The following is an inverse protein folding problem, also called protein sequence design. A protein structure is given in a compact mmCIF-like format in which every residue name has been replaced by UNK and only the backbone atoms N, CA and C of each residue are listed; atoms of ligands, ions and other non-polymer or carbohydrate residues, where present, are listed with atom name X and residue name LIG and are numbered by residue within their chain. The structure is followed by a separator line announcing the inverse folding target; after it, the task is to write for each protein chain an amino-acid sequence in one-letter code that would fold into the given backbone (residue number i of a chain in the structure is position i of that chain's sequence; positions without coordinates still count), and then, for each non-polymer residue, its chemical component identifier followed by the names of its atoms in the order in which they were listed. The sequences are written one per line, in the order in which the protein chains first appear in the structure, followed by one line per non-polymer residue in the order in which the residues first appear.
data_IF_618746643604
#
_entry.id   IF_618746643604
#
_cell.length_a   1.000
_cell.length_b   1.000
_cell.length_c   1.000
_cell.angle_alpha   90.00
_cell.angle_beta   90.00
_cell.angle_gamma   90.00
#
_symmetry.space_group_name_H-M   'P 1'
#
loop_
_entity.id
_entity.type
_entity.pdbx_description
1 polymer ?
#
# COMPACT_ATOMS: atom_id res chain seq x y z
N UNK A 1 16.00 23.10 6.24
CA UNK A 1 15.71 22.17 7.37
C UNK A 1 13.95 22.18 7.54
N UNK A 2 12.89 23.09 7.48
CA UNK A 2 11.66 23.38 7.25
C UNK A 2 10.70 22.31 6.14
N UNK A 3 12.00 21.90 5.00
CA UNK A 3 11.15 21.24 3.62
C UNK A 3 11.61 19.74 3.87
N UNK A 4 12.20 19.23 5.05
CA UNK A 4 12.41 18.20 5.23
C UNK A 4 11.44 17.66 6.36
N UNK A 5 11.13 18.53 7.36
CA UNK A 5 10.21 18.20 8.49
C UNK A 5 8.85 18.06 7.77
N UNK A 6 8.37 18.78 7.02
CA UNK A 6 7.31 18.55 6.14
C UNK A 6 7.27 17.37 5.15
N UNK A 7 8.28 17.06 4.79
CA UNK A 7 8.09 15.78 4.04
C UNK A 7 8.07 14.13 5.11
N UNK A 8 8.54 14.53 6.38
CA UNK A 8 8.53 13.74 7.33
C UNK A 8 7.22 13.21 7.83
N UNK A 9 6.42 15.09 8.02
CA UNK A 9 5.11 14.85 8.99
C UNK A 9 4.35 14.36 7.53
N UNK A 10 4.24 14.60 6.52
CA UNK A 10 3.47 14.10 5.37
C UNK A 10 3.45 12.54 5.19
N UNK A 11 5.26 11.81 5.23
CA UNK A 11 5.43 10.70 5.54
C UNK A 11 4.22 10.13 6.59
N UNK A 12 4.22 10.62 7.83
CA UNK A 12 4.12 10.16 9.02
C UNK A 12 2.56 9.96 9.06
N UNK A 13 1.57 11.54 8.51
CA UNK A 13 0.26 11.17 8.09
C UNK A 13 -0.13 10.17 7.27
N UNK A 14 0.66 10.30 6.50
CA UNK A 14 0.33 8.84 5.21
C UNK A 14 0.19 7.55 5.79
N UNK A 15 1.21 7.35 6.56
CA UNK A 15 1.36 5.99 7.19
C UNK A 15 0.15 5.72 8.18
N UNK A 16 -0.31 6.89 9.42
CA UNK A 16 -1.00 6.35 10.05
C UNK A 16 -2.86 6.81 9.18
N UNK A 17 -2.70 7.38 8.26
CA UNK A 17 -4.20 7.23 7.41
C UNK A 17 -4.30 5.74 6.74
N UNK A 18 -2.84 4.92 6.50
CA UNK A 18 -3.23 3.59 5.91
C UNK A 18 -3.41 2.45 7.00
N UNK A 19 -2.41 2.36 8.41
CA UNK A 19 -2.65 1.90 9.19
C UNK A 19 -4.22 2.06 9.32
N UNK A 20 -4.91 3.12 9.86
CA UNK A 20 -6.82 2.91 9.87
C UNK A 20 -7.35 2.20 9.02
N UNK A 21 -6.86 2.09 7.28
CA UNK A 21 -7.24 1.63 6.26
C UNK A 21 -7.36 0.36 6.23
N UNK A 22 -6.30 -0.29 7.40
CA UNK A 22 -7.08 -2.28 7.35
C UNK A 22 -8.08 -2.53 8.06
N UNK A 23 -8.33 -1.97 8.39
CA UNK A 23 -9.63 -2.01 9.46
C UNK A 23 -10.80 -1.58 8.61
N UNK A 24 -11.24 -0.22 8.67
CA UNK A 24 -11.98 0.39 7.58
C UNK A 24 -12.26 -0.14 6.51
N UNK A 25 -11.37 -0.33 5.13
CA UNK A 25 -11.21 -0.90 4.41
C UNK A 25 -11.94 -2.38 4.58
N UNK A 26 -11.53 -3.30 5.24
CA UNK A 26 -12.33 -4.21 5.68
C UNK A 26 -13.73 -4.10 5.86
N UNK A 27 -14.24 -3.05 6.66
CA UNK A 27 -14.94 -3.48 7.09
C UNK A 27 -16.37 -3.03 6.17
N UNK A 28 -15.79 -2.59 5.08
CA UNK A 28 -16.78 -2.70 3.58
C UNK A 28 -17.20 -3.92 2.77
N UNK A 29 -15.53 -4.91 2.99
CA UNK A 29 -15.87 -5.71 2.03
C UNK A 29 -16.13 -7.24 2.87
N UNK A 30 -16.71 -8.23 2.28
CA UNK A 30 -17.99 -8.22 0.96
C UNK A 30 -19.35 -7.93 1.01
N UNK A 31 -19.64 -6.99 1.87
CA UNK A 31 -20.50 -6.93 2.74
C UNK A 31 -21.45 -6.06 1.60
N UNK A 32 -20.77 -4.93 1.64
CA UNK A 32 -21.31 -3.70 0.57
C UNK A 32 -20.44 -3.82 -0.82
N UNK A 33 -19.79 -4.44 -1.09
CA UNK A 33 -19.09 -4.05 -2.09
C UNK A 33 -18.06 -5.16 -2.53
N UNK A 34 -18.01 -5.85 -3.13
CA UNK A 34 -17.31 -6.83 -3.61
C UNK A 34 -15.55 -6.37 -3.91
N UNK A 35 -14.61 -7.03 -3.57
CA UNK A 35 -13.09 -6.68 -3.26
C UNK A 35 -12.53 -5.67 -4.78
N UNK A 36 -12.67 -6.47 -5.39
CA UNK A 36 -12.50 -6.29 -7.09
C UNK A 36 -13.39 -4.36 -7.28
N UNK A 37 -15.03 -4.35 -7.27
CA UNK A 37 -15.41 -3.55 -7.27
C UNK A 37 -14.93 -2.27 -6.36
N UNK A 38 -14.46 -2.32 -4.87
CA UNK A 38 -13.93 -1.71 -4.03
C UNK A 38 -12.99 -1.08 -5.28
N UNK A 39 -11.81 -1.55 -5.23
CA UNK A 39 -10.48 -1.49 -5.90
C UNK A 39 -11.08 -0.36 -7.38
N UNK A 40 -12.14 -0.74 -8.06
CA UNK A 40 -12.60 0.27 -9.35
C UNK A 40 -13.10 1.68 -8.75
N UNK A 41 -13.57 1.57 -7.50
CA UNK A 41 -14.16 2.69 -6.82
C UNK A 41 -13.19 3.77 -6.47
N UNK A 42 -12.01 3.03 -5.64
CA UNK A 42 -10.53 3.91 -5.24
C UNK A 42 -10.16 4.23 -5.98
N UNK A 43 -9.82 3.56 -7.17
CA UNK A 43 -9.07 3.72 -8.25
C UNK A 43 -9.49 4.92 -9.64
N UNK A 44 -10.78 5.22 -9.84
CA UNK A 44 -12.35 5.88 -10.37
C UNK A 44 -12.18 7.21 -9.33
N UNK A 45 -12.14 6.80 -8.22
CA UNK A 45 -12.81 8.41 -7.11
C UNK A 45 -11.18 9.43 -7.06
N UNK A 46 -10.16 8.21 -7.01
CA UNK A 46 -8.95 9.20 -7.18
C UNK A 46 -8.34 10.17 -8.21
N UNK A 47 -8.96 9.15 -9.79
CA UNK A 47 -8.74 9.51 -10.74
C UNK A 47 -9.75 10.92 -10.84
N UNK A 48 -10.30 10.85 -10.33
CA UNK A 48 -11.65 11.91 -10.91
C UNK A 48 -10.79 12.98 -10.34
N UNK A 49 -10.54 13.32 -8.79
CA UNK A 49 -10.05 14.11 -7.80
C UNK A 49 -9.18 14.81 -8.44
N UNK A 50 -7.76 13.59 -9.13
CA UNK A 50 -6.98 13.96 -9.34
C UNK A 50 -6.76 15.19 -10.63
N UNK A 51 -7.99 14.76 -11.63
CA UNK A 51 -7.91 15.36 -12.86
C UNK A 51 -8.79 16.78 -12.54
N UNK A 52 -9.86 16.63 -11.83
CA UNK A 52 -10.63 17.77 -11.14
C UNK A 52 -9.44 18.88 -11.03
N UNK A 53 -8.79 18.74 -9.68
CA UNK A 53 -7.73 19.15 -9.31
C UNK A 53 -6.90 20.33 -10.06
N UNK A 54 -6.26 18.59 -11.36
CA UNK A 54 -5.69 18.91 -12.55
C UNK A 54 -6.14 20.12 -13.51
N UNK A 55 -7.35 20.45 -13.68
CA UNK A 55 -7.68 21.70 -14.19
C UNK A 55 -7.64 23.00 -13.91
N UNK A 56 -7.22 23.36 -12.32
CA UNK A 56 -6.68 24.58 -11.65
C UNK A 56 -5.46 24.42 -11.94
N UNK A 57 -4.38 23.36 -12.16
CA UNK A 57 -3.07 24.07 -12.18
C UNK A 57 -2.45 23.52 -13.21
N UNK A 58 -1.10 24.43 -14.35
CA UNK A 58 -0.55 24.01 -15.53
C UNK A 58 -0.25 22.97 -15.09
N UNK A 59 -0.42 21.94 -15.88
CA UNK A 59 -0.08 20.43 -16.19
C UNK A 59 1.32 20.93 -16.86
N UNK A 60 2.63 19.97 -16.91
CA UNK A 60 3.58 19.69 -17.72
C UNK A 60 3.69 18.93 -18.31
N UNK A 61 3.70 18.70 -19.90
CA UNK A 61 3.77 17.52 -20.75
C UNK A 61 4.32 16.81 -20.34
N UNK A 62 4.13 15.54 -20.37
CA UNK A 62 4.87 14.15 -20.15
C UNK A 62 5.59 14.04 -21.57
N UNK A 63 7.19 14.04 -21.17
CA UNK A 63 8.24 13.66 -22.48
C UNK A 63 7.77 12.20 -22.92
N UNK A 64 7.97 12.19 -24.12
CA UNK A 64 7.87 10.78 -24.74
C UNK A 64 8.67 9.74 -23.87
N UNK A 65 9.75 9.91 -23.85
CA UNK A 65 11.18 9.30 -23.08
C UNK A 65 10.57 8.59 -21.52
N UNK A 66 9.67 9.04 -21.05
CA UNK A 66 9.31 8.97 -20.04
C UNK A 66 7.94 8.32 -19.57
N UNK A 67 7.13 7.99 -21.14
CA UNK A 67 5.51 7.66 -20.77
C UNK A 67 6.25 6.15 -20.57
N UNK A 68 6.83 5.35 -20.69
CA UNK A 68 6.65 4.13 -20.47
C UNK A 68 7.04 3.69 -18.94
N UNK A 69 8.02 4.70 -18.44
CA UNK A 69 8.56 4.40 -16.99
C UNK A 69 6.81 4.96 -16.48
N UNK A 70 6.03 6.24 -16.78
CA UNK A 70 4.75 6.49 -15.83
C UNK A 70 3.86 5.38 -16.17
N UNK A 71 3.91 4.64 -17.16
CA UNK A 71 3.42 3.80 -17.76
C UNK A 71 3.80 2.33 -16.04
N UNK A 72 4.92 2.04 -16.44
CA UNK A 72 5.19 1.03 -15.34
C UNK A 72 4.64 1.53 -14.10
N UNK A 73 4.90 3.13 -13.65
CA UNK A 73 4.58 3.26 -12.11
C UNK A 73 2.63 3.20 -12.26
N UNK A 74 2.18 3.43 -13.16
CA UNK A 74 0.67 3.32 -13.12
C UNK A 74 0.08 2.04 -12.48
N UNK A 75 1.13 0.96 -13.71
CA UNK A 75 0.79 -0.48 -13.85
C UNK A 75 0.80 -1.16 -11.84
N UNK A 76 1.96 -0.95 -11.65
CA UNK A 76 2.66 -1.59 -10.35
C UNK A 76 2.09 -0.19 -8.93
N UNK A 77 1.85 0.24 -8.71
CA UNK A 77 1.64 1.55 -8.19
C UNK A 77 0.02 1.51 -7.98
N UNK A 78 -0.88 1.70 -9.00
CA UNK A 78 -2.02 2.05 -8.77
C UNK A 78 -3.07 0.65 -9.82
N UNK A 79 -2.19 0.08 -10.62
CA UNK A 79 -2.87 -1.32 -10.85
C UNK A 79 -3.11 -2.66 -9.86
N UNK A 80 -1.46 -3.32 -10.14
CA UNK A 80 -1.38 -4.33 -9.07
C UNK A 80 -1.23 -4.36 -7.55
N UNK A 81 -1.05 -3.43 -6.92
CA UNK A 81 -0.64 -2.90 -5.96
C UNK A 81 -2.00 -2.61 -5.42
N UNK A 82 -2.93 -1.48 -5.74
CA UNK A 82 -4.27 -1.82 -4.98
C UNK A 82 -5.21 -2.92 -5.06
N UNK A 83 -4.84 -3.76 -5.90
CA UNK A 83 -5.66 -5.04 -6.48
C UNK A 83 -5.39 -6.38 -6.04
N UNK A 84 -4.01 -6.35 -5.50
CA UNK A 84 -3.64 -6.93 -4.49
C UNK A 84 -3.81 -6.74 -3.19
N UNK A 85 -3.65 -5.83 -2.82
CA UNK A 85 -3.74 -5.31 -1.66
C UNK A 85 -5.25 -5.62 -0.95
N UNK A 86 -6.48 -5.16 -1.71
CA UNK A 86 -7.59 -5.03 -1.42
C UNK A 86 -8.27 -6.25 -1.42
N UNK A 87 -7.66 -7.47 -2.54
CA UNK A 87 -8.11 -8.87 -2.47
C UNK A 87 -7.44 -9.63 -1.43
N UNK A 88 -6.32 -8.98 -0.97
CA UNK A 88 -5.51 -9.80 0.04
C UNK A 88 -5.76 -9.57 1.09
N UNK A 89 -7.01 -8.53 1.41
CA UNK A 89 -7.92 -7.96 2.66
C UNK A 89 -9.21 -8.85 2.64
N UNK A 90 -9.44 -9.24 1.40
CA UNK A 90 -10.89 -9.40 1.48
C UNK A 90 -10.60 -10.91 1.86
N UNK A 91 -9.63 -11.75 1.34
CA UNK A 91 -9.26 -12.81 1.70
C UNK A 91 -8.60 -13.17 3.35
N UNK A 92 -7.73 -12.46 3.84
CA UNK A 92 -7.29 -12.64 5.12
C UNK A 92 -7.63 -11.81 6.10
N UNK A 93 -6.68 -11.03 7.33
CA UNK A 93 -7.35 -10.10 8.13
C UNK A 93 -6.71 -8.57 8.27
N UNK A 94 -7.42 -7.77 9.14
CA UNK A 94 -6.53 -6.80 9.11
C UNK A 94 -5.35 -6.48 10.03
N UNK A 95 -4.79 -7.39 10.73
CA UNK A 95 -3.90 -7.73 11.61
C UNK A 95 -2.58 -8.35 10.55
N UNK A 96 -3.08 -9.16 10.46
CA UNK A 96 -2.11 -10.15 8.97
C UNK A 96 -1.87 -9.05 8.18
N UNK A 97 -2.41 -7.99 7.43
CA UNK A 97 -1.89 -7.26 6.60
C UNK A 97 -1.61 -5.89 7.03
N UNK A 98 -1.83 -5.65 8.26
CA UNK A 98 -0.89 -4.20 8.59
C UNK A 98 1.06 -4.88 8.64
N UNK A 99 0.86 -6.57 9.11
CA UNK A 99 1.84 -7.05 9.52
C UNK A 99 3.03 -7.36 8.32
N UNK A 100 2.41 -8.29 7.75
CA UNK A 100 2.71 -8.48 6.25
C UNK A 100 3.37 -7.17 5.21
N UNK A 101 3.02 -5.98 5.36
CA UNK A 101 3.18 -4.77 4.84
C UNK A 101 4.75 -4.39 5.31
N UNK A 102 5.02 -4.64 6.37
CA UNK A 102 6.59 -4.23 6.80
C UNK A 102 7.56 -5.17 6.03
N UNK A 103 7.46 -6.24 5.44
CA UNK A 103 8.45 -6.51 3.84
C UNK A 103 9.09 -5.74 3.12
N UNK A 104 8.28 -4.72 2.61
CA UNK A 104 8.11 -3.86 1.84
C UNK A 104 9.33 -3.51 1.57
N UNK A 105 9.98 -2.87 2.80
CA UNK A 105 11.48 -2.26 2.69
C UNK A 105 12.48 -3.04 2.10
N UNK A 106 12.34 -4.79 2.82
CA UNK A 106 12.63 -5.50 2.09
C UNK A 106 13.33 -5.87 0.64
N UNK A 107 12.07 -5.89 0.55
CA UNK A 107 11.60 -5.85 -1.36
C UNK A 107 12.56 -4.29 -1.89
N UNK A 108 12.59 -3.44 -1.40
CA UNK A 108 12.67 -1.70 -1.67
C UNK A 108 14.49 -2.20 -1.74
N UNK A 109 14.94 -2.89 -0.81
CA UNK A 109 16.60 -3.30 -0.82
C UNK A 109 17.07 -4.66 -1.99
N UNK A 110 16.28 -5.48 -1.83
CA UNK A 110 16.01 -6.45 -2.70
C UNK A 110 16.21 -5.99 -4.14
N UNK A 111 15.02 -4.83 -4.67
CA UNK A 111 14.49 -4.34 -5.96
C UNK A 111 15.94 -3.12 -6.05
N UNK A 112 16.40 -2.59 -5.41
CA UNK A 112 17.62 -2.06 -5.67
C UNK A 112 18.77 -2.52 -5.67
N UNK A 113 19.15 -3.69 -5.51
CA UNK A 113 20.04 -4.23 -5.59
C UNK A 113 20.07 -4.67 -6.96
N UNK A 114 19.47 -5.18 -7.54
CA UNK A 114 19.09 -5.69 -9.29
C UNK A 114 18.98 -4.62 -9.73
N UNK A 115 18.10 -3.46 -9.70
CA UNK A 115 18.10 -2.26 -10.58
C UNK A 115 19.60 -1.33 -10.34
N UNK A 116 19.91 -1.24 -9.45
CA UNK A 116 21.20 -0.27 -9.09
C UNK A 116 22.64 -0.47 -9.24
N UNK A 117 22.38 -2.06 -8.78
CA UNK A 117 23.66 -3.14 -8.49
C UNK A 117 24.16 -2.39 -7.35
N UNK A 118 23.85 -2.11 -6.11
CA UNK A 118 23.99 -1.65 -4.87
C UNK A 118 24.46 -3.07 -4.49
N UNK A 119 25.79 -3.00 -3.44
CA UNK A 119 26.19 -4.41 -2.99
C UNK A 119 25.09 -4.31 -1.34
N UNK A 120 24.70 -6.13 -1.34
CA UNK A 120 24.33 -6.22 -0.16
C UNK A 120 25.11 -7.18 0.87
N UNK A 121 25.40 -6.91 2.21
CA UNK A 121 26.00 -7.31 3.06
C UNK A 121 25.56 -8.75 3.30
N UNK A 122 26.05 -9.14 4.53
CA UNK A 122 25.56 -10.70 5.09
C UNK A 122 24.73 -10.34 6.12
N UNK A 123 24.48 -9.02 6.85
CA UNK A 123 23.48 -8.61 7.55
C UNK A 123 22.21 -8.56 6.97
N UNK A 124 22.42 -7.81 5.81
CA UNK A 124 21.03 -7.66 4.99
C UNK A 124 20.81 -8.54 4.89
N UNK A 125 21.44 -9.73 4.20
CA UNK A 125 21.06 -11.01 4.00
C UNK A 125 20.23 -11.96 5.08
N UNK A 126 20.80 -11.94 6.10
CA UNK A 126 20.11 -12.45 7.25
C UNK A 126 19.05 -11.79 7.77
N UNK A 127 18.71 -10.43 7.41
CA UNK A 127 17.81 -10.05 7.65
C UNK A 127 16.73 -9.96 6.30
N UNK A 128 16.63 -10.14 5.28
CA UNK A 128 15.83 -10.82 4.45
C UNK A 128 15.55 -11.79 5.15
N UNK A 129 16.40 -12.71 5.01
CA UNK A 129 15.90 -14.53 5.41
C UNK A 129 15.03 -14.39 6.33
N UNK A 130 15.22 -13.77 7.68
CA UNK A 130 14.39 -13.72 8.37
C UNK A 130 12.90 -13.15 8.08
N UNK A 131 12.78 -12.25 7.69
CA UNK A 131 11.71 -11.34 7.29
C UNK A 131 10.93 -12.58 6.51
N UNK A 132 11.14 -13.31 5.59
CA UNK A 132 10.90 -13.93 5.03
C UNK A 132 9.94 -15.36 6.00
N UNK A 133 11.05 -16.06 6.71
CA UNK A 133 10.46 -16.90 7.31
C UNK A 133 9.33 -16.35 8.79
N UNK A 134 9.08 -15.01 9.13
CA UNK A 134 7.75 -14.73 9.64
C UNK A 134 6.66 -14.24 8.21
N UNK A 135 6.95 -14.39 7.38
CA UNK A 135 6.00 -14.05 6.67
C UNK A 135 5.68 -15.47 6.09
N UNK A 136 6.06 -16.34 5.64
CA UNK A 136 6.03 -17.79 5.72
C UNK A 136 5.38 -18.00 7.07
N UNK A 137 5.63 -18.45 8.02
CA UNK A 137 4.85 -18.63 8.91
C UNK A 137 3.49 -17.89 9.30
N UNK A 138 2.97 -16.77 9.03
CA UNK A 138 1.89 -16.69 8.97
C UNK A 138 0.78 -16.93 7.78
N UNK A 139 2.01 -17.21 6.79
CA UNK A 139 1.05 -17.93 6.04
C UNK A 139 0.32 -19.37 5.83
N UNK A 140 1.75 -20.20 6.34
CA UNK A 140 1.39 -21.57 6.24
C UNK A 140 0.47 -21.66 7.88
N UNK A 141 0.88 -20.99 8.68
CA UNK A 141 -0.06 -21.42 10.08
C UNK A 141 -0.92 -20.45 10.16
N UNK A 142 -1.77 -20.16 9.13
CA UNK A 142 -3.15 -19.24 9.25
C UNK A 142 -4.05 -20.04 9.39
N UNK A 143 -5.08 -19.59 10.26
CA UNK A 143 -6.19 -20.16 10.98
C UNK A 143 -7.41 -20.10 9.82
N UNK A 144 -7.43 -21.66 9.21
CA UNK A 144 -8.41 -21.52 8.62
C UNK A 144 -10.02 -21.56 8.65
N UNK A 145 -10.14 -21.94 10.29
CA UNK A 145 -11.30 -21.33 10.35
C UNK A 145 -11.62 -19.99 11.02
N UNK A 146 -11.13 -19.14 10.69
CA UNK A 146 -11.59 -17.81 11.40
C UNK A 146 -12.40 -17.19 10.28
N UNK A 147 -13.19 -16.96 11.31
CA UNK A 147 -14.68 -16.30 10.38
C UNK A 147 -14.38 -14.37 10.17
N UNK A 148 -13.42 -14.11 10.22
CA UNK A 148 -12.61 -12.89 9.73
C UNK A 148 -12.13 -13.23 8.08
N UNK A 149 -11.73 -13.79 7.71
CA UNK A 149 -10.73 -14.38 6.81
C UNK A 149 -11.47 -15.22 5.64
N UNK A 150 -11.89 -15.11 4.33
CA UNK A 150 -12.59 -16.46 3.72
C UNK A 150 -11.27 -17.44 3.26
N UNK A 151 -9.79 -16.87 2.96
CA UNK A 151 -8.97 -17.74 2.45
C UNK A 151 -7.76 -17.48 3.12
N UNK A 152 -7.14 -17.11 4.25
CA UNK A 152 -5.80 -16.31 4.88
C UNK A 152 -5.02 -16.64 4.32
N UNK A 153 -4.16 -17.95 3.85
CA UNK A 153 -3.37 -17.82 3.11
C UNK A 153 -3.01 -17.66 2.08
N UNK A 154 -4.31 -17.66 1.10
CA UNK A 154 -4.27 -16.35 0.18
C UNK A 154 -4.06 -15.29 -0.05
N UNK A 155 -4.81 -14.69 0.82
CA UNK A 155 -4.57 -13.30 1.21
C UNK A 155 -3.52 -12.78 1.68
N UNK A 156 -2.69 -13.54 2.81
CA UNK A 156 -1.30 -13.21 3.16
C UNK A 156 0.04 -13.57 2.13
N UNK A 157 -0.66 -14.38 0.88
CA UNK A 157 0.57 -13.85 -0.04
C UNK A 157 0.19 -12.86 -1.30
N UNK A 158 -1.14 -12.77 -1.05
CA UNK A 158 -1.82 -11.22 -2.28
C UNK A 158 -0.58 -9.98 -1.16
N UNK A 159 -0.73 -9.81 0.49
CA UNK A 159 0.18 -8.96 0.98
C UNK A 159 1.86 -8.97 0.16
N UNK A 160 1.86 -9.90 0.08
CA UNK A 160 3.21 -10.28 -0.56
C UNK A 160 3.67 -10.04 -1.93
N UNK A 161 2.60 -10.14 -2.69
CA UNK A 161 2.66 -9.61 -4.53
C UNK A 161 2.55 -8.12 -4.18
N UNK A 162 1.53 -7.62 -3.20
CA UNK A 162 1.43 -5.83 -3.04
C UNK A 162 2.59 -5.39 -2.73
N UNK A 163 3.72 -6.01 -1.53
CA UNK A 163 4.90 -5.26 -1.21
C UNK A 163 5.70 -5.53 -2.60
N UNK A 164 6.09 -6.32 -2.97
CA UNK A 164 6.82 -6.61 -4.51
C UNK A 164 6.43 -4.94 -5.09
N UNK A 165 5.42 -5.41 -5.28
CA UNK A 165 4.75 -4.09 -6.30
C UNK A 165 4.74 -2.72 -5.71
N UNK A 166 4.12 -2.50 -4.72
CA UNK A 166 4.93 -1.33 -3.82
C UNK A 166 6.28 -1.07 -3.92
N UNK A 167 7.10 -1.55 -3.39
CA UNK A 167 8.51 -1.75 -3.06
C UNK A 167 9.04 -1.35 -5.12
N UNK A 168 8.43 -1.99 -6.22
CA UNK A 168 9.16 -1.64 -7.39
C UNK A 168 8.29 -0.11 -7.70
N UNK A 169 7.21 0.50 -7.29
CA UNK A 169 6.79 1.75 -7.70
C UNK A 169 7.56 2.38 -6.99
N UNK A 170 7.95 2.56 -5.86
CA UNK A 170 8.57 3.45 -4.89
C UNK A 170 10.15 3.93 -5.62
N UNK A 171 10.79 3.05 -6.42
CA UNK A 171 12.01 3.11 -6.84
C UNK A 171 11.69 4.08 -7.90
N UNK A 172 10.77 3.79 -8.95
CA UNK A 172 10.65 3.84 -10.03
C UNK A 172 9.68 5.49 -10.20
N UNK A 173 8.94 5.32 -9.28
CA UNK A 173 8.44 6.76 -9.29
C UNK A 173 9.34 8.13 -8.76
N UNK A 174 10.08 7.62 -7.70
CA UNK A 174 11.16 8.89 -7.18
C UNK A 174 11.55 9.73 -8.28
N UNK A 175 12.26 9.05 -9.68
CA UNK A 175 12.69 10.35 -10.15
C UNK A 175 11.85 11.08 -11.35
N UNK A 176 10.61 10.07 -11.05
CA UNK A 176 9.24 11.09 -11.95
C UNK A 176 8.66 11.90 -11.26
N UNK A 177 8.75 12.14 -9.68
CA UNK A 177 8.52 13.05 -8.60
C UNK A 177 9.36 14.14 -8.77
N UNK A 178 10.10 13.65 -8.89
CA UNK A 178 11.26 14.81 -8.70
C UNK A 178 11.19 15.90 -10.01
N UNK A 179 10.96 15.23 -11.00
CA UNK A 179 11.43 15.86 -12.82
C UNK A 179 9.49 16.46 -12.91
N UNK A 180 8.38 16.11 -12.67
CA UNK A 180 6.92 16.65 -13.05
C UNK A 180 6.24 16.98 -11.36
N UNK A 181 5.67 17.67 -11.63
CA UNK A 181 4.38 17.94 -10.38
C UNK A 181 3.70 17.03 -9.98
N UNK A 182 3.21 17.13 -8.58
CA UNK A 182 2.83 16.00 -8.01
C UNK A 182 1.41 15.73 -9.10
N UNK A 183 0.28 16.33 -9.65
CA UNK A 183 -1.14 16.13 -9.99
C UNK A 183 -0.70 16.16 -10.73
N UNK A 184 0.13 16.72 -11.80
CA UNK A 184 0.49 16.15 -13.30
C UNK A 184 1.26 14.73 -13.23
N UNK A 185 1.45 14.17 -12.45
CA UNK A 185 1.98 12.57 -12.16
C UNK A 185 1.07 11.40 -11.76
N UNK A 186 0.33 11.87 -10.75
CA UNK A 186 -0.97 11.26 -10.24
C UNK A 186 -1.82 11.21 -11.05
N UNK A 187 -2.26 11.91 -11.32
CA UNK A 187 -3.74 11.93 -12.38
C UNK A 187 -3.39 11.18 -13.67
N UNK A 188 -2.07 10.97 -13.96
CA UNK A 188 -1.93 10.02 -15.33
C UNK A 188 -1.51 8.82 -14.92
N UNK A 189 -0.79 8.66 -13.66
CA UNK A 189 -0.36 7.28 -12.47
C UNK A 189 -2.13 6.22 -12.60
N UNK A 190 -2.96 7.12 -12.15
CA UNK A 190 -4.32 6.97 -11.55
C UNK A 190 -4.90 6.82 -13.07
N UNK A 191 -4.88 6.94 -13.37
CA UNK A 191 -5.40 7.06 -14.94
C UNK A 191 -5.15 5.32 -15.83
N UNK A 192 -4.01 5.20 -15.69
CA UNK A 192 -3.22 4.09 -16.30
C UNK A 192 -3.94 2.67 -15.19
N UNK A 193 -3.73 2.79 -13.68
CA UNK A 193 -4.37 2.45 -12.96
C UNK A 193 -5.96 1.89 -13.19
N UNK A 194 -6.66 3.03 -13.47
CA UNK A 194 -8.45 2.91 -13.47
C UNK A 194 -8.03 1.89 -15.04
N UNK A 195 -7.68 1.87 -16.43
CA UNK A 195 -8.07 1.36 -17.49
C UNK A 195 -7.69 0.18 -17.04
N UNK A 196 -6.59 -0.62 -16.20
CA UNK A 196 -5.91 -1.37 -16.00
C UNK A 196 -7.02 -2.19 -14.70
N UNK A 197 -7.81 -1.58 -14.29
CA UNK A 197 -8.81 -2.26 -12.75
C UNK A 197 -10.14 -1.94 -13.54
N UNK A 198 -10.26 -1.05 -14.43
CA UNK A 198 -11.89 -1.52 -15.05
C UNK A 198 -12.38 -2.47 -15.34
N UNK A 199 -11.82 -3.45 -16.15
CA UNK A 199 -12.44 -4.67 -16.79
C UNK A 199 -12.64 -5.69 -15.49
N UNK A 200 -11.45 -5.75 -14.44
CA UNK A 200 -11.48 -6.24 -13.56
C UNK A 200 -12.50 -6.27 -12.47
N UNK A 201 -13.15 -4.67 -12.34
CA UNK A 201 -14.18 -4.32 -11.06
C UNK A 201 -15.49 -3.45 -11.40
N UNK A 202 -15.82 -3.77 -12.47
CA UNK A 202 -16.74 -2.98 -13.16
C UNK A 202 -18.59 -4.40 -12.75
N UNK A 203 -17.81 -5.26 -12.84
CA UNK A 203 -19.29 -6.20 -12.40
C UNK A 203 -19.48 -6.11 -11.07
N UNK A 204 -18.40 -6.48 -10.31
CA UNK A 204 -19.30 -6.10 -8.90
C UNK A 204 -19.27 -4.43 -8.23
N UNK A 205 -18.47 -3.72 -9.00
CA UNK A 205 -19.25 -2.50 -9.12
C UNK A 205 -20.64 -1.88 -9.40
N UNK A 206 -20.79 -2.42 -10.35
CA UNK A 206 -22.42 -2.20 -10.89
C UNK A 206 -23.70 -3.40 -9.89
N UNK A 207 -22.59 -4.32 -9.50
CA UNK A 207 -23.93 -5.08 -8.41
C UNK A 207 -24.28 -4.05 -6.98
N UNK A 208 -23.48 -3.39 -6.68
CA UNK A 208 -23.60 -1.80 -5.63
C UNK A 208 -24.74 -1.87 -5.75
N UNK A 209 -25.88 -1.71 -4.91
CA UNK A 209 -27.06 -0.96 -4.50
C UNK A 209 -26.48 0.29 -4.04
N UNK A 210 -26.20 0.98 -4.77
CA UNK A 210 -26.41 2.52 -4.15
C UNK A 210 -26.75 3.10 -3.70
N UNK A 211 -28.11 3.33 -4.03
CA UNK A 211 -29.14 3.88 -3.50
C UNK A 211 -29.50 3.56 -1.55
N UNK A 212 -29.15 2.30 -1.40
CA UNK A 212 -29.84 1.89 -0.11
C UNK A 212 -28.62 1.54 0.83
N UNK A 213 -27.07 2.02 0.84
CA UNK A 213 -26.02 2.12 1.52
C UNK A 213 -26.27 2.89 2.49
N UNK A 214 -26.00 2.34 3.91
CA UNK A 214 -26.04 3.02 4.83
C UNK A 214 -24.98 3.72 5.12
N UNK A 215 -25.29 4.83 5.89
CA UNK A 215 -24.28 5.93 6.16
C UNK A 215 -23.35 5.67 6.57
N UNK A 216 -22.79 5.58 7.44
CA UNK A 216 -22.27 5.11 8.67
C UNK A 216 -21.15 4.37 8.51
N UNK A 217 -21.87 2.94 7.99
CA UNK A 217 -21.01 1.43 8.16
C UNK A 217 -20.63 1.29 6.39
N UNK A 218 -21.21 2.30 5.56
CA UNK A 218 -20.81 2.00 4.06
C UNK A 218 -20.23 3.06 3.27
N UNK A 219 -21.07 4.01 3.45
CA UNK A 219 -20.73 5.54 2.57
C UNK A 219 -19.41 6.38 2.95
N UNK A 220 -19.58 6.64 4.40
CA UNK A 220 -18.39 7.07 5.03
C UNK A 220 -17.28 6.32 4.90
N UNK A 221 -16.79 4.97 5.49
CA UNK A 221 -15.54 4.18 5.21
C UNK A 221 -15.43 3.92 3.65
N UNK A 222 -16.19 3.87 2.52
CA UNK A 222 -15.45 4.16 1.26
C UNK A 222 -15.09 5.60 0.82
N UNK A 223 -15.54 6.65 1.03
CA UNK A 223 -15.45 8.01 1.41
C UNK A 223 -13.90 8.02 1.79
N UNK A 224 -13.92 7.80 3.20
CA UNK A 224 -12.41 7.56 3.55
C UNK A 224 -10.89 7.04 2.74
N UNK A 225 -11.85 5.95 2.44
CA UNK A 225 -10.63 4.84 1.98
C UNK A 225 -10.58 5.80 0.10
N UNK A 226 -11.32 6.56 -0.46
CA UNK A 226 -11.41 6.93 -1.51
C UNK A 226 -10.43 8.47 -1.43
N UNK A 227 -10.80 9.27 -0.64
CA UNK A 227 -9.92 10.70 -0.10
C UNK A 227 -9.01 10.44 0.71
N UNK A 228 -8.84 9.92 1.89
CA UNK A 228 -7.65 10.17 2.79
C UNK A 228 -6.51 8.60 1.89
N UNK A 229 -7.54 7.72 2.13
CA UNK A 229 -6.62 6.57 2.12
C UNK A 229 -6.05 6.71 0.09
N UNK A 230 -6.45 6.38 -0.49
CA UNK A 230 -6.14 6.72 -1.86
C UNK A 230 -5.63 7.75 -2.40
N UNK A 231 -6.37 9.00 -2.20
CA UNK A 231 -6.13 10.42 -3.00
C UNK A 231 -4.97 11.24 -2.27
N UNK A 232 -5.36 11.12 -0.75
CA UNK A 232 -4.61 12.08 -0.25
C UNK A 232 -2.85 11.47 0.50
N UNK A 233 -3.03 9.71 1.05
CA UNK A 233 -1.71 9.56 0.88
C UNK A 233 -0.63 9.22 0.01
N UNK A 234 -1.17 8.95 -1.18
CA UNK A 234 -0.54 8.98 -2.80
C UNK A 234 -0.08 10.36 -3.07
N UNK A 235 -1.13 11.49 -2.56
CA UNK A 235 -0.32 12.87 -2.48
C UNK A 235 1.13 13.09 -1.52
N UNK A 236 1.08 12.62 -0.43
CA UNK A 236 1.47 12.68 0.81
C UNK A 236 3.12 12.19 0.56
N UNK A 237 3.02 10.69 0.28
CA UNK A 237 3.79 10.11 -0.16
C UNK A 237 4.60 10.37 -1.64
N UNK A 238 3.95 11.12 -2.44
CA UNK A 238 4.47 12.18 -3.60
C UNK A 238 5.68 12.63 -3.07
N UNK A 239 4.73 13.66 -2.38
CA UNK A 239 5.48 15.26 -1.72
C UNK A 239 6.75 14.58 -0.71
N UNK A 240 6.36 13.70 -0.20
CA UNK A 240 7.78 13.60 1.12
C UNK A 240 8.87 12.57 0.26
N UNK A 241 8.55 11.88 -1.31
CA UNK A 241 9.64 11.28 -2.06
C UNK A 241 10.35 12.40 -2.90
N UNK A 242 9.94 13.62 -2.80
CA UNK A 242 10.47 14.83 -3.77
C UNK A 242 11.54 15.35 -2.55
N UNK A 243 11.75 14.54 -1.69
CA UNK A 243 12.59 15.31 -0.72
C UNK A 243 13.41 14.11 0.48
N UNK A 244 12.56 12.97 0.13
CA UNK A 244 13.32 11.82 0.99
C UNK A 244 13.45 10.48 0.13
N UNK A 245 14.39 9.73 0.09
CA UNK A 245 14.56 9.10 -0.58
C UNK A 245 13.81 7.70 -0.52
N UNK A 246 13.71 6.79 -1.23
CA UNK A 246 12.51 5.82 -1.46
C UNK A 246 12.44 4.94 -0.47
N UNK A 247 13.65 4.66 0.15
CA UNK A 247 14.05 3.66 1.43
C UNK A 247 13.61 4.76 2.97
N UNK A 248 13.83 5.60 2.41
CA UNK A 248 13.34 6.83 3.80
C UNK A 248 11.98 6.55 3.72
N UNK A 249 11.13 7.03 2.80
CA UNK A 249 9.54 6.58 2.80
C UNK A 249 9.22 5.37 3.01
N UNK A 250 9.52 4.13 2.69
CA UNK A 250 9.61 2.70 2.82
C UNK A 250 9.67 2.45 4.44
N UNK A 251 10.59 3.18 5.14
CA UNK A 251 10.68 3.39 6.67
C UNK A 251 9.63 3.18 7.28
N UNK A 252 8.88 4.39 6.96
CA UNK A 252 7.53 4.83 7.51
C UNK A 252 6.48 4.13 7.06
N UNK A 253 6.34 2.41 6.72
CA UNK A 253 5.61 1.89 6.42
C UNK A 253 5.33 0.86 7.88
N UNK A 254 6.38 0.55 8.82
CA UNK A 254 6.80 0.52 10.47
C UNK A 254 5.65 0.49 11.66
N UNK A 255 5.45 2.32 11.01
CA UNK A 255 4.29 2.36 11.67
C UNK A 255 2.90 1.97 11.46
N UNK A 256 2.79 1.16 10.50
CA UNK A 256 1.72 1.30 10.34
C UNK A 256 1.06 -0.15 11.14
N UNK A 257 1.84 -1.26 11.38
CA UNK A 257 1.18 -2.59 12.38
C UNK A 257 1.10 -1.76 13.64
N UNK A 258 1.64 -0.85 14.05
CA UNK A 258 1.09 -0.64 15.46
C UNK A 258 0.18 -0.02 15.27
N UNK A 259 0.23 1.36 13.97
CA UNK A 259 -1.26 2.30 14.24
C UNK A 259 -2.09 0.90 13.45
N UNK A 260 -2.27 -0.33 12.74
CA UNK A 260 -3.01 -0.81 12.62
C UNK A 260 -3.38 -1.88 13.33
N UNK A 261 -3.15 -2.79 13.94
CA UNK A 261 -2.70 -3.53 15.18
C UNK A 261 -3.71 -2.87 16.23
N UNK A 262 -3.37 -1.59 17.12
CA UNK A 262 -4.11 -1.04 18.06
C UNK A 262 -5.71 -0.61 17.61
N UNK A 263 -5.69 -0.29 16.26
CA UNK A 263 -7.29 -0.09 15.60
C UNK A 263 -7.73 -1.32 15.59
N UNK A 264 -7.52 -2.16 15.21
CA UNK A 264 -7.92 -3.56 15.07
C UNK A 264 -8.53 -4.17 16.04
N UNK A 265 -7.61 -3.65 17.05
CA UNK A 265 -8.13 -4.72 18.49
C UNK A 265 -9.09 -3.23 19.61
N UNK A 266 -9.11 -2.14 19.24
CA UNK A 266 -10.11 -1.45 20.01
C UNK A 266 -11.42 -1.35 19.23
N UNK A 267 -11.54 -1.70 17.71
CA UNK A 267 -12.58 -2.08 17.18
C UNK A 267 -12.96 -3.53 17.18
N UNK A 268 -12.65 -4.54 17.75
CA UNK A 268 -12.91 -5.20 17.75
C UNK A 268 -13.28 -6.36 16.61
N UNK A 269 -12.09 -5.79 15.54
CA UNK A 269 -12.33 -6.32 14.18
C UNK A 269 -11.34 -7.65 13.84
N UNK A 270 -10.49 -8.04 14.83
CA UNK A 270 -9.32 -8.98 14.61
C UNK A 270 -8.84 -9.48 15.88
N UNK A 271 -8.03 -10.01 16.05
CA UNK A 271 -7.59 -10.91 17.58
C UNK A 271 -6.18 -11.41 17.06
N UNK A 272 -5.38 -10.99 18.74
CA UNK A 272 -4.08 -11.35 18.53
C UNK A 272 -3.83 -13.00 18.67
N UNK A 273 -2.93 -13.81 17.68
CA UNK A 273 -2.57 -15.25 18.15
C UNK A 273 -1.22 -14.62 18.75
N UNK A 274 -1.07 -16.20 18.78
CA UNK A 274 0.72 -16.35 19.44
C UNK A 274 1.49 -16.23 17.70
N UNK A 275 1.55 -17.19 16.73
CA UNK A 275 1.79 -16.95 15.54
C UNK A 275 2.03 -15.79 15.22
N UNK A 276 0.96 -15.22 15.32
CA UNK A 276 1.15 -13.10 14.65
C UNK A 276 2.03 -12.71 15.74
N UNK A 277 2.36 -12.72 16.93
CA UNK A 277 3.47 -12.37 17.54
C UNK A 277 4.74 -12.52 17.53
N UNK A 278 5.03 -14.04 17.19
CA UNK A 278 5.85 -15.06 17.14
C UNK A 278 6.59 -14.33 15.20
N UNK A 279 5.92 -14.41 14.63
CA UNK A 279 5.92 -13.82 12.93
C UNK A 279 6.42 -12.43 12.72
N UNK A 280 5.80 -11.56 14.11
CA UNK A 280 6.06 -9.84 14.09
C UNK A 280 7.12 -9.71 14.25
N UNK A 281 7.68 -10.46 15.48
CA UNK A 281 8.89 -10.65 15.81
C UNK A 281 10.17 -10.68 14.89
N UNK A 282 9.50 -11.95 14.38
CA UNK A 282 10.88 -12.21 13.14
C UNK A 282 11.02 -11.27 11.98
N UNK A 283 9.54 -10.54 11.39
CA UNK A 283 9.65 -9.88 10.49
C UNK A 283 10.44 -8.26 10.80
N UNK A 284 10.21 -7.71 11.74
CA UNK A 284 10.64 -6.95 12.71
C UNK A 284 11.83 -6.83 13.04
N UNK A 285 12.66 -7.96 13.22
CA UNK A 285 13.96 -8.35 13.69
C UNK A 285 14.76 -8.28 12.29
N UNK A 286 14.50 -8.84 11.25
CA UNK A 286 14.81 -9.31 9.85
C UNK A 286 14.94 -7.54 9.41
N UNK A 287 13.63 -7.17 9.42
CA UNK A 287 13.76 -5.45 8.77
C UNK A 287 15.05 -4.42 9.40
N UNK A 288 14.83 -4.82 11.24
CA UNK A 288 15.93 -3.81 11.52
C UNK A 288 17.32 -4.80 10.89
N UNK A 289 17.58 -5.68 10.68
CA UNK A 289 19.13 -5.87 10.29
C UNK A 289 19.11 -5.69 8.33
N UNK A 290 18.28 -5.54 8.40
CA UNK A 290 17.97 -5.20 6.01
C UNK A 290 18.11 -3.59 6.50
N UNK A 291 17.62 -2.83 7.07
CA UNK A 291 17.88 -1.22 7.19
C UNK A 291 19.36 -1.03 7.78
N UNK A 292 19.72 -1.63 8.89
CA UNK A 292 20.56 -1.06 9.72
C UNK A 292 21.84 -0.10 8.75
N UNK A 293 22.71 0.57 9.09
CA UNK A 293 23.29 1.50 7.81
C UNK A 293 24.30 0.66 8.42
N UNK A 294 25.05 0.46 7.33
CA UNK A 294 26.42 -0.49 7.37
C UNK A 294 27.75 0.54 8.10
N UNK A 295 28.29 -0.09 9.28
CA UNK A 295 29.07 0.97 9.69
C UNK A 295 30.51 0.71 9.12
N UNK A 296 31.02 2.38 8.43
CA UNK A 296 31.90 2.18 7.56
C UNK A 296 33.04 1.93 8.34
#
# INVERSE_FOLDING_TARGET
MQKKVLALAAATLATTIYGINHTVAKSVMPVYIGSLGFVLLRVLGATILFWTIGLFFKSKKIEKKDRLTILKCGLFGMGFNIAAFIAGLDYSTPINSSILIIITPIFVVILSYFIFKNKINTSKIGGIFLGFIGAMALIINADTNSSIGRNIPLGNFLFIVNSISYAYYLIIVKPMAEKYDLITLFKWLFLIGLIFNFPLGINQFLEVNWNNLPLQEAVLPMLYVVICTTFMTYFLNGFALTRLTSSEVAVFVYLQPIIGVAFALFSKSDRLSLTIIIASILIFTGLYLTTKKDKL
#
